data_IF_176255612637
#
_entry.id   IF_176255612637
#
_cell.length_a   1.000
_cell.length_b   1.000
_cell.length_c   1.000
_cell.angle_alpha   90.00
_cell.angle_beta   90.00
_cell.angle_gamma   90.00
#
_symmetry.space_group_name_H-M   'P 1'
#
loop_
_entity.id
_entity.type
_entity.pdbx_description
1 polymer ?
#
# COMPACT_ATOMS: atom_id res chain seq x y z
N UNK A 1 2.03 0.54 15.64
CA UNK A 1 3.03 0.29 14.24
C UNK A 1 2.22 -0.48 13.57
N UNK A 2 1.46 -1.07 12.49
CA UNK A 2 0.80 -2.29 12.20
C UNK A 2 1.60 -2.09 10.08
N UNK A 3 1.87 -3.22 10.17
CA UNK A 3 2.51 -3.38 8.89
C UNK A 3 1.65 -4.91 7.98
N UNK A 4 0.66 -4.69 6.35
CA UNK A 4 0.12 -5.11 5.89
C UNK A 4 0.48 -5.50 4.74
N UNK A 5 0.39 -6.82 4.41
CA UNK A 5 0.70 -6.91 2.92
C UNK A 5 -0.36 -6.87 2.02
N UNK A 6 -0.14 -6.30 0.69
CA UNK A 6 -1.05 -6.27 -0.31
C UNK A 6 -0.87 -7.54 -0.84
N UNK A 7 -1.73 -8.11 -1.28
CA UNK A 7 -1.35 -8.87 -2.51
C UNK A 7 -2.09 -8.55 -3.89
N UNK A 8 -1.38 -8.30 -4.65
CA UNK A 8 -1.20 -7.43 -6.44
C UNK A 8 -2.42 -8.29 -6.64
N UNK A 9 -3.74 -7.73 -7.38
CA UNK A 9 -4.47 -8.16 -8.20
C UNK A 9 -4.61 -7.81 -9.49
N UNK A 10 -4.45 -8.84 -10.46
CA UNK A 10 -3.74 -7.94 -11.85
C UNK A 10 -5.03 -7.44 -12.39
N UNK A 11 -5.34 -6.43 -12.86
CA UNK A 11 -6.23 -6.02 -14.01
C UNK A 11 -6.21 -5.25 -14.94
N UNK A 12 -6.22 -6.46 -16.20
CA UNK A 12 -5.89 -6.09 -17.55
C UNK A 12 -5.88 -7.76 -18.06
N UNK A 13 -6.62 -7.90 -19.33
CA UNK A 13 -7.27 -8.99 -19.72
C UNK A 13 -6.17 -9.46 -20.39
N UNK A 14 -4.91 -10.23 -19.70
CA UNK A 14 -3.78 -11.10 -20.08
C UNK A 14 -3.38 -11.67 -19.08
N UNK A 15 -3.42 -13.16 -19.35
CA UNK A 15 -2.48 -14.23 -18.36
C UNK A 15 -1.76 -14.08 -17.31
N UNK A 16 -1.91 -13.02 -16.39
CA UNK A 16 -0.75 -12.36 -15.64
C UNK A 16 -0.06 -13.96 -14.84
N UNK A 17 1.06 -14.02 -15.29
CA UNK A 17 1.50 -15.41 -14.34
C UNK A 17 2.22 -14.83 -13.30
N UNK A 18 1.78 -15.11 -12.17
CA UNK A 18 2.07 -15.44 -10.86
C UNK A 18 2.71 -17.20 -10.51
N UNK A 19 4.10 -16.72 -10.28
CA UNK A 19 5.14 -17.76 -9.53
C UNK A 19 4.73 -17.57 -8.04
N UNK A 20 4.70 -18.42 -6.98
CA UNK A 20 5.13 -18.92 -5.96
C UNK A 20 6.50 -18.73 -5.12
N UNK A 21 7.28 -18.22 -6.45
CA UNK A 21 8.60 -17.68 -6.28
C UNK A 21 8.95 -16.24 -6.33
N UNK A 22 8.76 -15.50 -7.20
CA UNK A 22 9.15 -14.41 -7.93
C UNK A 22 7.49 -13.63 -7.49
N UNK A 23 6.69 -13.65 -7.50
CA UNK A 23 5.51 -13.11 -7.28
C UNK A 23 4.80 -12.68 -8.54
N UNK A 24 4.34 -11.48 -9.48
CA UNK A 24 3.69 -11.57 -9.88
C UNK A 24 4.87 -10.73 -11.74
N UNK A 25 4.54 -11.16 -12.39
CA UNK A 25 5.32 -11.09 -13.44
C UNK A 25 4.68 -9.94 -14.16
N UNK A 26 5.22 -8.76 -14.84
CA UNK A 26 5.05 -7.54 -15.61
C UNK A 26 5.95 -7.54 -16.90
N UNK A 27 5.42 -6.73 -17.73
CA UNK A 27 5.50 -6.48 -19.43
C UNK A 27 5.20 -5.54 -19.99
N UNK A 28 6.50 -4.57 -20.18
CA UNK A 28 5.99 -3.63 -21.00
C UNK A 28 6.19 -4.06 -22.53
N UNK A 29 5.02 -3.44 -23.56
CA UNK A 29 4.94 -3.58 -25.23
C UNK A 29 5.10 -2.76 -26.16
N UNK A 30 5.38 -2.92 -26.81
CA UNK A 30 5.33 -2.28 -27.76
C UNK A 30 3.98 -2.15 -28.59
N UNK A 31 3.81 -0.61 -29.08
CA UNK A 31 2.25 -0.25 -29.50
C UNK A 31 2.11 -1.71 -30.35
N UNK A 32 0.71 -1.50 -30.85
CA UNK A 32 -0.24 -1.29 -30.10
C UNK A 32 -0.88 -2.00 -28.65
N UNK A 33 0.06 -2.74 -28.23
CA UNK A 33 -0.12 -3.95 -27.30
C UNK A 33 -0.05 -2.38 -25.77
N UNK A 34 -0.66 -2.53 -24.52
CA UNK A 34 -0.86 -1.65 -23.81
C UNK A 34 0.21 -2.20 -22.80
N UNK A 35 1.34 -1.94 -22.19
CA UNK A 35 1.74 -2.09 -21.05
C UNK A 35 0.87 -2.81 -19.43
N UNK A 36 1.66 -3.77 -19.17
CA UNK A 36 0.45 -4.24 -18.30
C UNK A 36 0.80 -3.53 -16.65
N UNK A 37 -0.29 -3.19 -16.18
CA UNK A 37 -0.04 -2.62 -15.04
C UNK A 37 -1.23 -3.69 -14.18
N UNK A 38 -0.63 -3.24 -12.67
CA UNK A 38 -1.35 -3.90 -11.70
C UNK A 38 -1.92 -3.02 -10.54
N UNK A 39 -3.07 -3.55 -9.89
CA UNK A 39 -3.98 -2.65 -8.90
C UNK A 39 -4.13 -3.37 -7.88
N UNK A 40 -3.81 -3.11 -6.72
CA UNK A 40 -4.07 -3.24 -5.35
C UNK A 40 -4.82 -2.73 -4.19
N UNK A 41 -5.05 -2.86 -3.27
CA UNK A 41 -5.26 -1.70 -1.82
C UNK A 41 -4.24 -2.79 -0.64
N UNK A 42 -4.29 -2.30 0.03
CA UNK A 42 -3.36 -2.11 1.36
C UNK A 42 -4.43 -1.87 1.78
N UNK A 43 -5.73 -2.38 2.79
CA UNK A 43 -6.73 -2.52 3.73
C UNK A 43 -5.89 -2.06 5.49
N UNK A 44 -5.07 -1.60 6.51
CA UNK A 44 -5.00 -1.38 7.92
C UNK A 44 -6.12 -1.91 8.66
N UNK A 45 -7.38 -1.71 8.43
CA UNK A 45 -8.35 -2.13 9.27
C UNK A 45 -8.55 -3.74 9.56
N UNK A 46 -7.72 -4.52 9.38
CA UNK A 46 -8.05 -5.53 9.52
C UNK A 46 -6.78 -5.93 10.10
N UNK A 47 -5.77 -4.87 10.68
CA UNK A 47 -4.50 -5.31 11.40
C UNK A 47 -4.82 -4.35 12.32
N UNK A 48 -6.05 -4.01 13.42
CA UNK A 48 -6.33 -3.35 14.28
C UNK A 48 -6.71 -2.07 14.58
N UNK A 49 -6.02 -1.49 13.21
CA UNK A 49 -6.39 0.05 12.96
C UNK A 49 -8.00 0.23 13.28
N UNK A 50 -7.94 1.50 13.95
CA UNK A 50 -9.36 2.59 13.67
C UNK A 50 -8.80 3.78 13.94
N UNK A 51 -9.68 4.62 12.86
CA UNK A 51 -10.00 5.77 12.80
C UNK A 51 -10.35 6.59 13.99
N UNK A 52 -10.27 5.69 14.51
CA UNK A 52 -11.66 6.33 15.91
C UNK A 52 -10.44 6.37 17.64
N UNK A 53 -9.48 4.93 17.00
CA UNK A 53 -8.98 4.88 18.01
C UNK A 53 -7.38 5.15 18.12
N UNK A 54 -6.59 5.45 16.66
CA UNK A 54 -5.21 5.95 15.96
C UNK A 54 -5.93 7.27 14.84
N UNK A 55 -4.63 8.17 15.22
CA UNK A 55 -4.43 8.92 14.01
C UNK A 55 -3.19 8.84 13.86
N UNK A 56 -2.84 8.13 12.27
CA UNK A 56 -1.89 8.09 11.47
C UNK A 56 -0.56 9.26 11.32
N UNK A 57 0.28 9.64 11.97
CA UNK A 57 1.55 10.37 11.41
C UNK A 57 2.06 10.08 10.53
N UNK A 58 2.73 9.07 9.87
CA UNK A 58 3.44 8.77 8.82
C UNK A 58 2.68 7.16 8.29
N UNK A 59 3.40 7.17 6.81
CA UNK A 59 3.64 5.83 6.33
C UNK A 59 5.02 5.13 5.49
N UNK A 60 4.85 4.35 5.06
CA UNK A 60 6.09 4.33 4.01
C UNK A 60 5.83 2.82 3.66
N UNK A 61 5.85 3.10 1.66
CA UNK A 61 5.15 1.73 1.13
C UNK A 61 6.73 1.13 0.83
N UNK A 62 6.85 -0.21 0.77
CA UNK A 62 7.84 -1.13 0.03
C UNK A 62 7.56 -1.73 -0.63
N UNK A 63 8.13 -1.98 -2.31
CA UNK A 63 8.03 -2.34 -2.97
C UNK A 63 9.01 -3.33 -3.70
N UNK A 64 9.15 -4.46 -3.46
CA UNK A 64 10.43 -5.44 -3.97
C UNK A 64 10.27 -6.20 -5.39
N UNK A 65 10.80 -5.69 -6.62
CA UNK A 65 11.02 -6.03 -7.83
C UNK A 65 12.41 -7.41 -7.97
N UNK A 66 11.98 -7.82 -9.47
CA UNK A 66 13.23 -9.13 -9.22
C UNK A 66 13.14 -8.57 -10.97
N UNK A 67 14.27 -8.48 -11.10
CA UNK A 67 14.53 -8.77 -13.56
C UNK A 67 14.67 -10.19 -12.77
N UNK A 68 13.92 -10.55 -14.47
CA UNK A 68 13.73 -11.86 -14.94
C UNK A 68 14.83 -12.12 -15.44
N UNK A 69 16.05 -12.09 -15.30
CA UNK A 69 17.19 -11.94 -15.76
C UNK A 69 17.26 -14.11 -16.43
N UNK A 70 17.00 -13.86 -17.80
CA UNK A 70 17.07 -15.33 -18.53
C UNK A 70 18.80 -15.14 -18.74
N UNK A 71 19.40 -15.91 -18.87
CA UNK A 71 20.59 -17.09 -19.06
C UNK A 71 20.59 -16.50 -20.41
N UNK A 72 21.23 -15.47 -20.89
CA UNK A 72 21.38 -14.89 -22.16
C UNK A 72 21.77 -16.30 -23.39
N UNK A 73 21.11 -15.61 -24.84
CA UNK A 73 20.58 -16.65 -26.10
C UNK A 73 21.78 -17.50 -25.92
N UNK A 74 22.62 -18.13 -25.47
CA UNK A 74 24.28 -18.66 -25.83
C UNK A 74 24.91 -19.28 -24.53
N UNK A 75 24.37 -19.23 -23.31
CA UNK A 75 24.46 -19.58 -22.07
C UNK A 75 25.73 -18.95 -20.77
N UNK A 76 25.47 -17.67 -21.57
CA UNK A 76 26.41 -16.91 -20.71
C UNK A 76 25.22 -15.98 -19.56
N UNK A 77 26.25 -15.35 -18.40
CA UNK A 77 25.31 -14.89 -17.30
C UNK A 77 25.73 -13.10 -17.80
N UNK A 78 24.72 -13.15 -19.19
CA UNK A 78 24.57 -11.82 -19.37
C UNK A 78 22.67 -11.24 -19.04
N UNK A 79 23.27 -10.21 -18.49
CA UNK A 79 22.24 -9.19 -17.55
C UNK A 79 21.38 -8.85 -19.05
N UNK A 80 19.86 -8.92 -19.07
CA UNK A 80 18.89 -8.73 -20.32
C UNK A 80 19.58 -7.00 -20.72
N UNK A 81 20.18 -6.54 -21.99
CA UNK A 81 20.80 -5.41 -22.17
C UNK A 81 19.81 -3.99 -22.19
N UNK A 82 18.29 -4.78 -21.60
CA UNK A 82 17.09 -3.80 -21.80
C UNK A 82 17.07 -2.97 -20.19
N UNK A 83 16.62 -1.87 -20.34
CA UNK A 83 16.12 -1.18 -18.94
C UNK A 83 15.34 -1.58 -18.66
N UNK A 84 15.01 -2.42 -17.11
CA UNK A 84 13.65 -2.30 -16.91
C UNK A 84 13.33 -1.30 -16.10
N UNK A 85 11.68 -0.39 -16.27
CA UNK A 85 11.46 0.90 -15.65
C UNK A 85 10.16 0.08 -15.19
N UNK A 86 9.89 0.64 -13.71
CA UNK A 86 8.53 0.23 -13.84
C UNK A 86 7.87 1.72 -12.87
N UNK A 87 6.74 2.33 -13.80
CA UNK A 87 5.98 3.25 -12.84
C UNK A 87 5.27 2.91 -11.54
N UNK A 88 5.41 3.56 -10.13
CA UNK A 88 4.42 3.61 -9.18
C UNK A 88 3.50 4.47 -9.19
N UNK A 89 1.80 4.36 -9.11
CA UNK A 89 1.32 5.61 -8.54
C UNK A 89 0.64 5.27 -7.49
N UNK A 90 0.21 6.16 -6.33
CA UNK A 90 -0.60 6.15 -5.06
C UNK A 90 -1.36 7.26 -5.47
N UNK A 91 -2.67 7.12 -5.86
CA UNK A 91 -3.87 7.51 -5.90
C UNK A 91 -3.48 8.86 -7.04
N UNK A 92 -2.81 8.57 -8.04
CA UNK A 92 -2.78 9.90 -9.40
C UNK A 92 -1.65 10.86 -8.49
N UNK A 93 -1.03 10.91 -7.78
CA UNK A 93 -0.46 12.38 -7.34
C UNK A 93 1.00 12.10 -7.12
N UNK A 94 1.31 10.73 -6.99
CA UNK A 94 2.44 10.38 -7.42
C UNK A 94 2.98 9.27 -8.86
N UNK A 95 2.45 9.83 -9.45
CA UNK A 95 2.34 9.09 -11.27
C UNK A 95 3.31 10.44 -11.36
N UNK A 96 4.85 9.66 -11.83
CA UNK A 96 5.55 10.12 -12.92
C UNK A 96 7.55 10.01 -12.20
N UNK A 97 7.27 9.44 -10.63
CA UNK A 97 8.43 8.85 -10.81
C UNK A 97 9.06 7.43 -11.13
N UNK A 98 9.11 7.09 -12.40
CA UNK A 98 9.46 5.69 -13.03
C UNK A 98 10.90 5.18 -11.25
N UNK A 99 10.60 3.98 -11.04
CA UNK A 99 11.43 3.53 -10.36
C UNK A 99 12.60 3.66 -11.82
N UNK A 100 13.47 4.55 -11.35
CA UNK A 100 15.30 4.07 -11.65
C UNK A 100 15.32 2.48 -12.19
N UNK A 101 15.97 1.97 -12.76
CA UNK A 101 16.28 0.37 -13.41
C UNK A 101 15.86 -0.81 -12.75
N UNK A 102 14.91 -1.08 -12.67
CA UNK A 102 14.53 -2.12 -11.73
C UNK A 102 15.30 -3.80 -11.29
N UNK A 103 16.11 -2.94 -10.40
CA UNK A 103 17.11 -4.57 -10.45
C UNK A 103 17.54 -5.06 -9.15
N UNK A 104 16.75 -6.39 -8.91
CA UNK A 104 16.31 -7.01 -7.99
C UNK A 104 16.73 -6.35 -6.32
N UNK A 105 15.80 -5.84 -6.15
CA UNK A 105 16.14 -4.59 -5.06
C UNK A 105 15.01 -4.32 -4.34
N UNK A 106 14.64 -3.80 -3.49
CA UNK A 106 13.46 -3.01 -2.42
C UNK A 106 13.48 -1.57 -2.68
N UNK A 107 12.20 -0.86 -2.84
CA UNK A 107 12.42 0.40 -3.15
C UNK A 107 11.10 1.02 -2.61
N UNK A 108 11.57 2.08 -2.14
CA UNK A 108 10.71 2.94 -0.59
C UNK A 108 10.16 4.02 -1.21
N UNK A 109 8.95 4.27 -0.78
CA UNK A 109 7.71 4.98 -1.32
C UNK A 109 7.53 6.04 0.17
N UNK A 110 7.26 7.03 0.15
CA UNK A 110 6.89 8.12 1.53
C UNK A 110 5.13 7.97 0.81
N UNK A 111 4.76 7.62 1.53
CA UNK A 111 2.94 7.94 1.99
C UNK A 111 2.53 9.02 2.40
N UNK A 112 2.73 10.42 1.07
CA UNK A 112 2.23 11.67 1.17
C UNK A 112 0.82 12.07 0.74
N UNK A 113 0.41 13.40 0.93
CA UNK A 113 -0.29 14.23 0.45
C UNK A 113 -2.09 13.46 0.37
N UNK A 114 -2.22 13.51 -0.70
CA UNK A 114 -4.14 12.59 -0.77
C UNK A 114 -3.50 11.39 -0.42
N UNK A 115 -2.94 10.21 -0.60
CA UNK A 115 -2.36 8.85 -0.60
C UNK A 115 -2.99 8.82 0.89
N UNK A 116 -1.53 9.84 2.11
CA UNK A 116 -1.95 9.16 3.36
C UNK A 116 -3.20 9.94 4.10
N UNK A 117 -4.24 10.84 3.27
CA UNK A 117 -5.31 11.49 3.98
C UNK A 117 -6.34 10.59 3.33
N UNK A 118 -6.46 9.41 2.65
CA UNK A 118 -7.46 8.03 1.76
C UNK A 118 -6.89 7.23 2.97
N UNK A 119 -5.75 7.25 3.08
CA UNK A 119 -5.07 6.08 4.17
C UNK A 119 -5.85 5.82 5.75
N UNK A 120 -5.74 7.49 6.40
CA UNK A 120 -6.21 8.41 7.49
C UNK A 120 -7.61 7.75 7.56
N UNK A 121 -8.60 8.49 5.97
CA UNK A 121 -10.03 8.23 6.42
C UNK A 121 -10.92 6.87 6.18
N UNK A 122 -10.64 6.11 5.45
CA UNK A 122 -11.20 5.01 5.38
C UNK A 122 -10.10 3.48 5.79
N UNK A 123 -8.52 4.10 5.61
CA UNK A 123 -7.62 2.85 5.85
C UNK A 123 -7.37 2.05 4.64
N UNK A 124 -6.67 2.60 3.41
CA UNK A 124 -6.61 2.50 2.30
C UNK A 124 -5.57 2.93 1.65
N UNK A 125 -4.79 2.31 1.46
CA UNK A 125 -3.66 3.03 0.50
C UNK A 125 -4.25 2.26 -1.11
N UNK A 126 -4.36 2.87 -2.02
CA UNK A 126 -4.12 2.10 -3.74
C UNK A 126 -2.87 2.27 -3.98
N UNK A 127 -3.04 0.91 -4.65
CA UNK A 127 -1.52 1.29 -5.42
C UNK A 127 -1.30 0.78 -6.84
N UNK A 128 -1.04 1.49 -7.87
CA UNK A 128 -0.24 0.66 -9.39
C UNK A 128 0.67 0.66 -9.47
N UNK A 129 1.13 -0.32 -10.08
CA UNK A 129 1.95 -0.42 -10.72
C UNK A 129 2.02 -0.95 -12.15
N UNK A 130 2.98 -0.01 -13.29
CA UNK A 130 3.24 -0.59 -14.24
C UNK A 130 4.35 -0.51 -14.95
N UNK A 131 4.61 -1.47 -15.74
CA UNK A 131 5.55 -1.84 -16.92
C UNK A 131 6.44 -0.83 -17.95
N UNK A 132 6.75 0.35 -17.64
CA UNK A 132 7.36 0.99 -18.78
C UNK A 132 7.64 0.64 -19.80
N UNK A 133 9.36 -0.56 -19.29
CA UNK A 133 10.27 -0.66 -19.77
C UNK A 133 10.54 -1.87 -19.34
N UNK A 134 11.04 -3.08 -20.34
CA UNK A 134 11.64 -4.29 -19.89
C UNK A 134 10.30 -5.15 -19.61
N UNK A 135 10.43 -6.40 -18.57
CA UNK A 135 9.59 -7.05 -18.05
C UNK A 135 10.71 -7.73 -16.85
N UNK A 136 9.99 -7.54 -15.78
CA UNK A 136 10.27 -8.24 -14.35
C UNK A 136 8.92 -8.41 -13.23
N UNK A 137 9.42 -9.04 -12.00
CA UNK A 137 8.33 -9.18 -10.97
C UNK A 137 8.32 -8.40 -10.16
N UNK A 138 7.03 -7.89 -10.21
CA UNK A 138 6.87 -7.48 -8.38
C UNK A 138 6.42 -8.87 -7.22
N UNK A 139 7.84 -8.51 -6.59
CA UNK A 139 7.49 -9.76 -5.47
C UNK A 139 7.05 -9.51 -4.21
N UNK A 140 6.92 -8.38 -3.73
CA UNK A 140 6.61 -8.14 -2.36
C UNK A 140 5.89 -6.58 -2.34
N UNK A 141 5.12 -6.32 -1.40
CA UNK A 141 4.60 -4.80 -1.68
C UNK A 141 4.02 -4.97 0.04
N UNK A 142 4.59 -3.97 0.49
CA UNK A 142 4.83 -3.50 2.16
C UNK A 142 3.88 -2.38 2.21
N UNK A 143 2.96 -2.24 3.38
CA UNK A 143 2.75 -0.90 3.89
C UNK A 143 3.07 -0.85 5.56
N UNK A 144 4.60 0.32 5.62
CA UNK A 144 3.91 0.28 6.96
C UNK A 144 3.69 1.76 7.79
N UNK A 145 2.80 1.45 8.55
CA UNK A 145 2.12 2.63 9.25
C UNK A 145 2.37 3.18 10.87
N UNK A 146 2.87 4.09 11.02
CA UNK A 146 2.94 4.79 12.41
C UNK A 146 1.60 5.84 12.67
N UNK A 147 0.85 5.25 13.64
CA UNK A 147 -0.14 5.93 14.51
C UNK A 147 0.00 5.94 16.20
N UNK A 148 -0.38 7.09 16.60
CA UNK A 148 -0.75 7.32 17.72
C UNK A 148 -1.81 6.96 18.17
N UNK A 149 -1.99 6.83 19.39
CA UNK A 149 -3.65 6.64 19.98
C UNK A 149 -4.48 7.90 20.23
N UNK A 150 -5.16 8.14 19.72
CA UNK A 150 -6.50 9.33 19.89
C UNK A 150 -6.47 9.26 21.51
N UNK A 151 -6.82 9.99 21.94
CA UNK A 151 -7.08 10.45 23.42
C UNK A 151 -8.67 9.94 23.06
N UNK A 152 -9.39 8.97 23.92
CA UNK A 152 -10.82 9.02 24.20
C UNK A 152 -11.60 10.21 24.61
N UNK A 153 -12.65 10.59 23.88
CA UNK A 153 -12.97 11.64 24.10
C UNK A 153 -13.58 12.43 25.41
N UNK A 154 -12.85 13.25 26.11
CA UNK A 154 -13.33 13.98 27.57
C UNK A 154 -14.75 13.54 27.53
N UNK A 155 -15.62 14.18 26.56
CA UNK A 155 -16.94 14.02 26.33
C UNK A 155 -17.86 12.80 27.11
N UNK A 156 -17.33 11.19 27.33
CA UNK A 156 -17.22 10.03 27.52
C UNK A 156 -17.17 10.05 28.71
N UNK A 157 -15.96 10.44 29.34
CA UNK A 157 -16.04 10.63 31.22
C UNK A 157 -17.05 12.22 31.21
N UNK A 158 -17.50 13.11 30.48
CA UNK A 158 -18.11 13.90 31.18
C UNK A 158 -19.87 13.21 30.91
N UNK A 159 -19.99 12.77 30.05
CA UNK A 159 -21.38 11.81 30.11
C UNK A 159 -21.54 10.72 31.21
N UNK A 160 -20.65 10.09 31.60
CA UNK A 160 -20.45 9.65 32.67
C UNK A 160 -20.96 9.99 33.72
N UNK A 161 -19.81 11.42 34.18
CA UNK A 161 -19.98 11.99 35.18
C UNK A 161 -21.43 12.76 35.43
N UNK A 162 -21.95 13.23 34.19
CA UNK A 162 -23.40 13.73 34.09
C UNK A 162 -24.55 12.66 34.51
N UNK A 163 -24.85 11.50 33.91
CA UNK A 163 -25.31 10.48 34.46
C UNK A 163 -25.29 9.85 35.65
N UNK A 164 -23.94 10.21 35.96
CA UNK A 164 -23.61 9.92 37.70
C UNK A 164 -24.70 11.02 38.50
N UNK A 165 -24.18 12.61 38.20
CA UNK A 165 -24.70 13.49 38.97
C UNK A 165 -26.47 13.18 38.46
N UNK A 166 -26.96 13.14 37.32
CA UNK A 166 -28.42 12.84 37.58
C UNK A 166 -29.31 11.72 38.17
N UNK A 167 -28.55 10.38 38.62
CA UNK A 167 -29.02 9.17 39.79
C UNK A 167 -28.75 9.71 40.77
N UNK A 168 -27.93 10.60 40.89
CA UNK A 168 -27.49 11.08 43.00
C UNK A 168 -28.71 12.25 42.67
N UNK A 169 -29.12 12.94 41.73
CA UNK A 169 -30.33 14.23 41.94
C UNK A 169 -31.66 13.20 41.94
N UNK A 170 -31.81 12.37 41.48
CA UNK A 170 -32.97 11.46 41.37
C UNK A 170 -33.25 10.67 42.19
N UNK A 171 -32.03 9.98 43.40
CA UNK A 171 -32.21 9.37 44.95
C UNK A 171 -32.60 10.70 45.80
N UNK A 172 -32.26 11.54 45.61
CA UNK A 172 -32.51 12.74 46.71
C UNK A 172 -33.70 13.36 46.90
N UNK A 173 -34.50 12.71 45.65
CA UNK A 173 -36.12 13.75 45.56
C UNK A 173 -36.71 12.77 45.50
N UNK A 174 -36.85 11.40 46.04
CA UNK A 174 -37.65 10.36 46.37
C UNK A 174 -37.71 9.92 48.02
N UNK A 175 -36.48 11.41 49.07
CA UNK A 175 -36.57 11.04 49.96
C UNK A 175 -37.11 12.28 50.73
#
# INVERSE_FOLDING_TARGET
>A
TGATTGTPDPVGGVDHKSDDIYGLYLTSHVAPLADEAVWYTHDISDDGYSKGSYSITDAMLYLSFHDDARMGLFGGSGDDPLPELAEVDLLGLLSGTPAAEVDNSTYTYSVDGVALFDLKFDGDLHVAVRAEAGDFYLQESRLQVQGVAVAEPASLALLGLGLVGVAATRKRRKV
#
